data_IF_082329021207
#
_entry.id   IF_082329021207
#
_cell.length_a   1.000
_cell.length_b   1.000
_cell.length_c   1.000
_cell.angle_alpha   90.00
_cell.angle_beta   90.00
_cell.angle_gamma   90.00
#
_symmetry.space_group_name_H-M   'P 1'
#
loop_
_entity.id
_entity.type
_entity.pdbx_description
1 polymer ?
#
# COMPACT_ATOMS: atom_id res chain seq x y z
N UNK A 1 10.45 -5.02 -11.68
CA UNK A 1 10.95 -3.91 -12.28
C UNK A 1 12.65 -4.10 -12.22
N UNK A 2 13.67 -5.07 -13.11
CA UNK A 2 14.64 -5.00 -12.81
C UNK A 2 15.37 -3.89 -12.69
N UNK A 3 15.37 -2.86 -12.54
CA UNK A 3 16.39 -1.33 -12.29
C UNK A 3 15.55 -0.59 -11.23
N UNK A 4 14.07 -0.76 -11.46
CA UNK A 4 13.18 0.34 -10.33
C UNK A 4 12.40 -0.59 -9.14
N UNK A 5 12.48 -0.24 -8.33
CA UNK A 5 12.01 -1.11 -6.98
C UNK A 5 11.01 -0.41 -6.45
N UNK A 6 11.88 0.42 -4.89
CA UNK A 6 10.71 1.39 -4.16
C UNK A 6 10.86 2.69 -4.92
N UNK A 7 12.08 2.65 -5.69
CA UNK A 7 12.34 4.04 -6.64
C UNK A 7 11.15 3.89 -8.04
N UNK A 8 9.97 4.14 -7.70
CA UNK A 8 8.92 4.33 -8.62
C UNK A 8 9.31 5.00 -9.73
N UNK A 9 9.75 6.02 -9.95
CA UNK A 9 9.30 6.42 -10.72
C UNK A 9 11.39 6.80 -11.73
N UNK A 10 11.83 5.73 -11.26
CA UNK A 10 13.14 5.69 -12.03
C UNK A 10 13.13 4.40 -12.70
N UNK A 11 11.87 4.32 -13.60
CA UNK A 11 11.57 3.05 -14.24
C UNK A 11 12.39 3.02 -15.88
N UNK A 12 12.96 2.11 -16.14
CA UNK A 12 13.49 1.90 -17.81
C UNK A 12 12.69 1.58 -18.73
N UNK A 13 11.57 1.26 -18.43
CA UNK A 13 10.91 0.70 -19.67
C UNK A 13 10.32 1.84 -20.27
N UNK A 14 10.61 1.87 -21.80
CA UNK A 14 9.94 3.26 -22.42
C UNK A 14 9.12 2.78 -23.91
N UNK A 15 8.80 4.14 -23.70
CA UNK A 15 8.03 4.00 -25.11
C UNK A 15 7.47 5.24 -25.72
N UNK A 16 8.22 5.26 -27.04
CA UNK A 16 8.61 6.42 -28.32
C UNK A 16 7.25 6.22 -28.82
N UNK A 17 6.74 7.72 -29.23
CA UNK A 17 5.51 7.78 -30.40
C UNK A 17 6.31 7.53 -31.63
N UNK A 18 5.37 6.82 -32.73
CA UNK A 18 5.79 7.06 -33.92
C UNK A 18 5.94 8.34 -34.57
N UNK A 19 6.63 8.14 -35.95
CA UNK A 19 6.85 9.55 -36.18
C UNK A 19 5.50 9.88 -37.00
N UNK A 20 4.56 9.29 -37.38
CA UNK A 20 3.04 9.47 -38.12
C UNK A 20 2.28 9.70 -36.53
N UNK A 21 2.82 9.98 -35.38
CA UNK A 21 1.75 9.44 -33.99
C UNK A 21 0.47 8.82 -33.74
N UNK A 22 0.87 7.51 -34.83
CA UNK A 22 -0.65 6.50 -34.73
C UNK A 22 -0.63 5.53 -33.59
N UNK A 23 0.87 5.67 -32.79
CA UNK A 23 1.00 4.32 -32.02
C UNK A 23 2.31 4.89 -31.09
N UNK A 24 2.72 3.94 -30.25
CA UNK A 24 4.30 3.86 -29.16
C UNK A 24 4.48 2.59 -29.37
N UNK A 25 5.81 2.30 -29.46
CA UNK A 25 6.79 1.22 -29.57
C UNK A 25 7.40 1.00 -28.14
N UNK A 26 6.97 0.20 -27.42
CA UNK A 26 7.54 -0.41 -25.85
C UNK A 26 8.49 -1.11 -25.85
N UNK A 27 9.71 -0.64 -25.35
CA UNK A 27 10.76 -1.83 -25.26
C UNK A 27 11.23 -1.47 -23.93
N UNK A 28 11.48 -2.76 -23.47
CA UNK A 28 12.21 -3.06 -21.91
C UNK A 28 11.36 -4.30 -21.18
N UNK A 29 11.46 -4.32 -19.66
CA UNK A 29 11.27 -5.42 -19.37
C UNK A 29 10.67 -5.43 -17.80
N UNK A 30 9.88 -5.99 -17.34
CA UNK A 30 8.90 -5.96 -16.06
C UNK A 30 9.60 -7.42 -15.01
N UNK A 31 9.58 -7.15 -13.87
CA UNK A 31 9.93 -8.47 -13.32
C UNK A 31 8.77 -8.39 -11.92
N UNK A 32 8.65 -9.87 -11.69
CA UNK A 32 7.56 -9.88 -10.73
C UNK A 32 6.36 -9.99 -10.92
N UNK A 33 5.98 -9.73 -11.69
CA UNK A 33 4.04 -9.22 -12.36
C UNK A 33 3.65 -10.74 -11.91
N UNK A 34 2.65 -10.40 -11.51
CA UNK A 34 1.73 -11.38 -11.22
C UNK A 34 0.86 -11.49 -12.22
N UNK A 35 0.37 -12.78 -12.50
CA UNK A 35 -0.08 -13.17 -13.80
C UNK A 35 0.83 -13.09 -15.33
N UNK A 36 2.17 -12.71 -14.66
CA UNK A 36 3.03 -12.44 -16.29
C UNK A 36 3.14 -13.28 -17.14
N UNK A 37 2.99 -14.99 -16.95
CA UNK A 37 2.84 -15.61 -17.61
C UNK A 37 1.74 -16.44 -18.36
N UNK A 38 0.65 -16.16 -18.13
CA UNK A 38 -0.48 -16.24 -19.53
C UNK A 38 -1.16 -15.05 -19.12
N UNK A 39 -1.00 -13.69 -18.61
CA UNK A 39 -2.05 -12.56 -19.04
C UNK A 39 -1.92 -11.81 -20.17
N UNK A 40 -3.35 -11.53 -21.14
CA UNK A 40 -3.49 -11.52 -22.31
C UNK A 40 -3.66 -10.08 -22.55
N UNK A 41 -3.91 -9.31 -20.81
CA UNK A 41 -3.96 -7.62 -20.87
C UNK A 41 -2.97 -7.09 -19.89
N UNK A 42 -2.14 -6.16 -20.43
CA UNK A 42 -1.09 -5.91 -18.95
C UNK A 42 -1.36 -3.73 -19.04
N UNK A 43 -1.50 -3.56 -17.65
CA UNK A 43 -1.51 -2.21 -17.70
C UNK A 43 0.14 -1.85 -17.39
N UNK A 44 0.70 -1.24 -18.03
CA UNK A 44 1.91 -0.59 -18.34
C UNK A 44 2.30 0.43 -18.03
N UNK A 45 3.18 0.41 -17.33
CA UNK A 45 3.85 1.84 -16.92
C UNK A 45 5.30 2.29 -17.91
N UNK A 46 5.40 3.43 -18.62
CA UNK A 46 6.46 3.30 -19.13
C UNK A 46 7.03 4.64 -19.25
N UNK A 47 8.68 5.29 -19.36
CA UNK A 47 9.05 6.65 -19.72
C UNK A 47 8.76 6.90 -20.99
N UNK A 48 8.14 7.72 -21.58
CA UNK A 48 7.47 8.30 -22.73
C UNK A 48 8.19 10.18 -22.91
N UNK A 49 8.92 10.50 -24.00
CA UNK A 49 9.40 11.43 -24.20
C UNK A 49 7.78 12.71 -24.14
N UNK A 50 7.86 13.72 -23.35
CA UNK A 50 6.88 14.52 -23.11
C UNK A 50 7.12 16.01 -23.37
N UNK A 51 6.90 16.61 -24.18
CA UNK A 51 7.01 18.15 -24.63
C UNK A 51 6.72 19.07 -23.71
N UNK A 52 7.32 20.06 -22.59
CA UNK A 52 6.55 20.91 -22.20
C UNK A 52 6.18 22.06 -23.01
N UNK A 53 4.85 22.06 -23.07
CA UNK A 53 4.04 23.35 -24.17
C UNK A 53 4.82 24.85 -23.68
N UNK A 54 5.14 25.04 -22.53
CA UNK A 54 5.75 26.45 -21.75
C UNK A 54 6.78 26.98 -22.42
N UNK A 55 7.93 25.51 -22.12
CA UNK A 55 9.28 25.80 -22.58
C UNK A 55 9.90 24.98 -23.52
N UNK A 56 9.27 24.69 -24.35
CA UNK A 56 9.49 23.47 -25.22
C UNK A 56 10.33 22.25 -25.31
N UNK A 57 11.03 22.53 -23.74
CA UNK A 57 11.91 21.19 -22.89
C UNK A 57 11.31 19.96 -23.16
N UNK A 58 12.09 19.13 -23.84
CA UNK A 58 11.41 17.66 -23.85
C UNK A 58 12.10 16.79 -22.48
N UNK A 59 10.87 15.92 -21.67
CA UNK A 59 11.37 15.51 -20.66
C UNK A 59 10.99 14.57 -20.78
N UNK A 60 11.10 13.34 -20.38
CA UNK A 60 10.33 11.69 -19.80
C UNK A 60 9.80 12.13 -18.66
N UNK A 61 8.52 11.50 -19.21
CA UNK A 61 7.32 11.04 -18.35
C UNK A 61 7.07 10.26 -17.67
N UNK A 62 6.03 9.61 -17.02
CA UNK A 62 6.03 8.01 -16.59
C UNK A 62 4.16 8.30 -17.86
N UNK A 63 3.95 7.41 -18.42
CA UNK A 63 2.44 7.13 -18.86
C UNK A 63 2.19 5.49 -18.76
N UNK A 64 0.99 5.35 -18.61
CA UNK A 64 0.23 3.93 -18.85
C UNK A 64 -0.49 3.80 -19.76
N UNK A 65 -0.40 2.33 -20.19
CA UNK A 65 -0.24 1.83 -21.34
C UNK A 65 -1.10 0.51 -20.98
N UNK A 66 -2.76 0.60 -21.69
CA UNK A 66 -2.64 -0.95 -21.68
C UNK A 66 -2.23 -1.84 -22.98
N UNK A 67 -1.90 -2.75 -22.56
CA UNK A 67 -0.68 -3.87 -23.42
C UNK A 67 -1.23 -4.52 -23.89
N UNK A 68 -1.82 -5.47 -24.83
CA UNK A 68 -2.35 -6.97 -25.54
C UNK A 68 -1.22 -7.41 -25.83
N UNK A 69 -1.33 -8.73 -25.32
CA UNK A 69 -0.16 -9.86 -25.86
C UNK A 69 -0.31 -10.20 -27.22
N UNK A 70 -1.27 -9.87 -27.75
CA UNK A 70 -1.72 -10.05 -29.27
C UNK A 70 -1.04 -8.91 -30.24
N UNK A 71 -0.42 -7.79 -29.38
CA UNK A 71 0.21 -6.64 -30.10
C UNK A 71 1.36 -7.03 -30.75
N UNK A 72 1.83 -8.32 -30.46
CA UNK A 72 3.27 -8.70 -30.58
C UNK A 72 4.47 -8.49 -29.79
N UNK A 73 5.32 -8.76 -29.72
CA UNK A 73 6.90 -8.81 -29.05
C UNK A 73 6.55 -8.87 -27.38
N UNK A 74 5.56 -9.52 -27.36
CA UNK A 74 5.07 -9.29 -26.01
C UNK A 74 6.18 -10.68 -25.38
N UNK A 75 6.87 -11.10 -24.10
CA UNK A 75 7.60 -12.39 -23.78
C UNK A 75 7.61 -12.49 -22.44
N UNK A 76 7.59 -14.03 -21.59
CA UNK A 76 7.90 -14.07 -20.61
C UNK A 76 8.76 -14.86 -19.95
N UNK A 77 9.18 -14.92 -18.82
CA UNK A 77 9.96 -15.71 -18.13
C UNK A 77 9.52 -16.92 -17.61
N UNK A 78 9.81 -17.84 -17.39
CA UNK A 78 9.13 -19.15 -16.70
C UNK A 78 8.54 -18.42 -14.75
N UNK A 79 7.89 -19.29 -14.61
CA UNK A 79 7.59 -18.77 -13.05
C UNK A 79 7.99 -18.93 -12.10
N UNK A 80 8.45 -17.99 -10.99
CA UNK A 80 9.41 -17.61 -10.06
C UNK A 80 9.32 -18.35 -9.06
N UNK A 81 10.50 -18.97 -8.54
CA UNK A 81 10.20 -20.13 -7.13
C UNK A 81 10.31 -18.68 -6.10
N UNK A 82 9.33 -19.01 -5.44
CA UNK A 82 8.92 -18.00 -4.16
C UNK A 82 8.80 -18.74 -2.96
N UNK A 83 9.11 -17.87 -1.80
CA UNK A 83 8.77 -18.37 -0.70
C UNK A 83 7.35 -18.29 0.11
N UNK A 84 6.93 -17.40 -0.52
CA UNK A 84 5.15 -18.43 0.02
C UNK A 84 4.24 -17.74 -1.81
N UNK A 85 3.38 -17.68 -1.91
CA UNK A 85 1.74 -17.57 -2.46
C UNK A 85 2.53 -18.25 -3.99
N UNK A 86 2.98 -19.69 -3.93
CA UNK A 86 3.62 -20.39 -4.37
C UNK A 86 2.41 -20.61 -5.62
N UNK A 87 0.89 -20.78 -5.49
CA UNK A 87 0.23 -20.85 -6.92
C UNK A 87 -0.57 -19.60 -7.24
N UNK A 88 0.20 -18.67 -6.95
CA UNK A 88 0.20 -17.62 -7.73
C UNK A 88 1.25 -17.33 -9.05
N UNK A 89 0.72 -17.61 -10.39
CA UNK A 89 1.84 -17.14 -11.21
C UNK A 89 2.46 -15.55 -11.22
N UNK A 90 3.56 -15.48 -11.08
CA UNK A 90 5.00 -14.24 -11.11
C UNK A 90 5.97 -14.54 -11.93
N UNK A 91 5.58 -13.98 -12.90
CA UNK A 91 7.27 -13.88 -13.73
C UNK A 91 7.74 -12.64 -14.20
N UNK A 92 9.11 -12.84 -14.59
CA UNK A 92 9.38 -11.51 -16.03
C UNK A 92 8.37 -11.64 -16.78
N UNK A 93 8.20 -10.18 -17.69
CA UNK A 93 7.86 -9.85 -18.87
C UNK A 93 8.90 -8.54 -19.78
N UNK A 94 8.70 -9.48 -21.08
CA UNK A 94 9.78 -8.62 -22.00
C UNK A 94 8.82 -7.65 -22.98
N UNK A 95 9.02 -6.85 -23.10
CA UNK A 95 8.75 -6.20 -24.46
C UNK A 95 9.94 -5.60 -25.20
N UNK A 96 9.46 -5.87 -26.74
CA UNK A 96 10.60 -6.22 -27.85
C UNK A 96 9.82 -5.25 -28.99
N UNK A 97 9.90 -4.11 -29.18
CA UNK A 97 9.23 -3.34 -30.59
C UNK A 97 7.32 -3.68 -30.61
N UNK A 98 7.04 -3.42 -29.02
CA UNK A 98 5.38 -3.42 -28.98
C UNK A 98 4.91 -2.54 -29.51
N UNK A 99 4.21 -2.18 -30.17
CA UNK A 99 3.61 -1.40 -31.43
C UNK A 99 1.65 -1.49 -30.36
N UNK A 100 1.90 0.03 -29.74
CA UNK A 100 0.72 0.23 -28.98
C UNK A 100 -0.11 1.24 -29.65
N UNK A 101 -1.71 0.73 -29.90
CA UNK A 101 -1.89 1.89 -30.60
C UNK A 101 -2.08 3.42 -29.83
N UNK A 102 -2.54 4.50 -30.04
CA UNK A 102 -2.35 5.77 -29.18
C UNK A 102 -3.77 5.68 -28.48
N UNK A 103 -4.70 5.07 -28.65
CA UNK A 103 -6.17 4.84 -27.93
C UNK A 103 -5.71 4.03 -26.96
N UNK A 104 -5.12 2.91 -26.77
CA UNK A 104 -4.67 2.55 -25.65
C UNK A 104 -3.97 2.74 -24.27
N UNK A 105 -3.49 4.04 -24.38
CA UNK A 105 -3.11 5.17 -23.35
C UNK A 105 -4.08 5.50 -22.49
N UNK A 106 -4.20 4.77 -21.36
CA UNK A 106 -4.82 4.91 -20.12
C UNK A 106 -4.54 6.64 -19.31
N UNK A 107 -5.44 7.21 -19.75
CA UNK A 107 -5.69 8.62 -18.90
C UNK A 107 -4.88 9.71 -20.04
N UNK A 108 -3.89 10.14 -19.59
CA UNK A 108 -2.62 11.31 -20.39
C UNK A 108 -1.91 10.61 -20.40
N UNK A 109 -1.14 11.16 -21.56
CA UNK A 109 0.36 10.62 -21.62
C UNK A 109 1.30 11.59 -20.70
N UNK A 110 2.10 11.30 -20.14
CA UNK A 110 2.79 11.72 -19.03
C UNK A 110 1.87 11.52 -17.78
N UNK A 111 0.59 11.16 -17.77
CA UNK A 111 -0.14 11.37 -16.56
C UNK A 111 0.02 9.76 -15.72
N UNK A 112 1.03 8.78 -16.46
CA UNK A 112 0.78 7.48 -15.47
C UNK A 112 1.16 7.76 -14.29
N UNK A 113 2.04 8.18 -13.47
CA UNK A 113 2.20 8.42 -12.30
C UNK A 113 1.01 8.76 -11.33
N UNK A 114 0.18 9.53 -11.69
CA UNK A 114 -1.25 9.72 -10.99
C UNK A 114 -2.06 8.59 -11.19
N UNK A 115 -2.10 7.72 -11.98
CA UNK A 115 -3.01 6.61 -12.29
C UNK A 115 -2.34 5.54 -11.40
N UNK A 116 -0.80 5.01 -11.65
CA UNK A 116 -0.26 4.44 -10.65
C UNK A 116 -0.50 4.32 -9.23
N UNK A 117 -0.48 5.85 -8.57
CA UNK A 117 -1.06 5.52 -7.51
C UNK A 117 -2.43 5.93 -7.15
N UNK A 118 -3.09 6.30 -7.78
CA UNK A 118 -4.80 5.79 -7.33
C UNK A 118 -5.11 4.00 -7.37
N UNK A 119 -4.88 3.50 -8.56
CA UNK A 119 -4.43 2.27 -7.99
C UNK A 119 -4.13 1.55 -7.12
N UNK A 120 -2.69 2.08 -6.62
CA UNK A 120 -2.01 1.17 -5.26
C UNK A 120 -2.81 2.02 -4.05
N UNK A 121 -3.23 2.93 -3.91
CA UNK A 121 -4.58 2.85 -3.09
C UNK A 121 -5.20 2.28 -2.60
N UNK A 122 -6.12 2.21 -3.28
CA UNK A 122 -6.73 0.65 -3.44
C UNK A 122 -6.35 -0.49 -3.24
N UNK A 123 -5.25 -0.71 -3.48
CA UNK A 123 -4.91 -2.30 -2.97
C UNK A 123 -4.48 -2.29 -1.79
N UNK A 124 -3.72 -0.84 -1.61
CA UNK A 124 -3.31 -0.83 -0.29
C UNK A 124 -4.63 -1.33 1.33
N UNK A 125 -5.73 -0.33 0.57
CA UNK A 125 -6.64 -0.91 1.45
C UNK A 125 -7.28 -1.90 1.66
N UNK A 126 -7.17 -2.92 0.23
CA UNK A 126 -7.89 -3.95 0.02
C UNK A 126 -7.06 -4.94 0.99
N UNK A 127 -5.98 -4.79 1.01
CA UNK A 127 -5.15 -5.72 2.00
C UNK A 127 -5.93 -5.51 3.62
N UNK A 128 -5.64 -4.20 3.84
CA UNK A 128 -5.90 -4.24 5.35
C UNK A 128 -7.43 -5.49 5.53
N UNK A 129 -8.65 -5.07 4.49
CA UNK A 129 -9.44 -6.45 4.46
C UNK A 129 -9.20 -7.69 4.53
N UNK A 130 -7.88 -7.95 3.82
CA UNK A 130 -7.96 -9.51 3.38
C UNK A 130 -7.22 -10.07 4.39
N UNK A 131 -6.39 -9.05 5.33
CA UNK A 131 -5.58 -9.67 6.15
C UNK A 131 -6.42 -9.68 7.38
N UNK A 132 -7.14 -9.24 7.67
CA UNK A 132 -8.31 -9.35 8.81
C UNK A 132 -8.66 -10.80 8.75
N UNK A 133 -9.20 -11.29 7.72
CA UNK A 133 -10.02 -12.51 7.74
C UNK A 133 -8.76 -13.54 7.98
N UNK A 134 -7.28 -13.03 7.52
CA UNK A 134 -6.62 -14.08 7.34
C UNK A 134 -5.83 -14.30 9.78
N UNK A 135 -6.01 -13.36 10.26
CA UNK A 135 -5.53 -12.94 11.15
C UNK A 135 -6.77 -13.73 12.45
N UNK A 136 -8.02 -13.63 11.73
CA UNK A 136 -9.58 -14.54 12.66
C UNK A 136 -9.44 -15.74 11.64
N UNK A 137 -9.12 -16.15 11.35
CA UNK A 137 -8.35 -17.85 10.90
C UNK A 137 -7.40 -18.35 12.14
N UNK A 138 -6.56 -17.52 11.79
CA UNK A 138 -5.46 -17.84 12.93
C UNK A 138 -5.69 -17.61 14.27
N UNK A 139 -6.31 -16.88 14.39
CA UNK A 139 -7.39 -16.60 16.29
C UNK A 139 -7.77 -17.64 16.71
N UNK A 140 -8.71 -17.56 15.63
CA UNK A 140 -9.28 -19.22 16.09
C UNK A 140 -8.85 -20.50 16.21
N UNK A 141 -7.91 -20.89 15.05
CA UNK A 141 -7.09 -21.98 15.75
C UNK A 141 -6.29 -21.73 16.93
N UNK A 142 -5.57 -21.05 16.95
CA UNK A 142 -4.89 -21.10 18.31
C UNK A 142 -5.70 -20.76 19.65
N UNK A 143 -6.87 -20.02 19.30
CA UNK A 143 -7.97 -20.33 20.70
C UNK A 143 -8.90 -21.90 20.32
N UNK A 144 -8.56 -22.80 19.92
CA UNK A 144 -9.75 -23.61 19.84
C UNK A 144 -8.46 -24.86 20.38
N UNK A 145 -7.03 -24.74 20.35
CA UNK A 145 -6.12 -25.40 20.47
C UNK A 145 -5.83 -25.07 22.07
N UNK A 146 -6.20 -23.86 22.12
CA UNK A 146 -5.70 -23.41 23.96
C UNK A 146 -6.87 -24.08 24.89
N UNK A 147 -8.25 -24.03 24.58
CA UNK A 147 -9.23 -24.66 24.77
C UNK A 147 -9.37 -26.62 24.64
N UNK A 148 -8.47 -27.02 24.26
CA UNK A 148 -8.51 -28.44 24.33
C UNK A 148 -7.47 -28.77 24.64
N UNK A 149 -5.74 -28.57 24.50
CA UNK A 149 -5.14 -28.82 24.83
C UNK A 149 -4.50 -28.30 26.63
N UNK A 150 -4.05 -29.87 27.09
CA UNK A 150 -3.71 -29.87 28.68
C UNK A 150 -2.38 -30.32 28.78
N UNK A 151 -2.21 -29.20 29.64
CA UNK A 151 -0.70 -29.07 29.80
C UNK A 151 -0.15 -28.61 31.33
N UNK A 152 0.70 -29.56 31.78
CA UNK A 152 1.13 -29.19 33.18
C UNK A 152 -0.53 -29.36 34.26
N UNK A 153 -1.35 -29.95 34.45
CA UNK A 153 -2.48 -30.10 34.89
C UNK A 153 -3.54 -29.15 34.63
N UNK A 154 -3.79 -28.73 33.35
CA UNK A 154 -4.61 -27.70 33.35
C UNK A 154 -4.38 -27.40 31.78
N UNK A 155 -5.46 -27.04 31.31
CA UNK A 155 -5.73 -25.95 29.55
C UNK A 155 -4.81 -24.80 29.56
N UNK A 156 -4.23 -25.19 27.94
CA UNK A 156 -3.27 -24.23 27.87
C UNK A 156 -3.97 -22.70 27.80
N UNK A 157 -5.45 -22.51 27.64
CA UNK A 157 -6.14 -21.21 27.69
C UNK A 157 -6.14 -20.30 29.37
N UNK A 158 -5.86 -21.29 30.50
CA UNK A 158 -5.65 -20.96 31.94
C UNK A 158 -4.33 -20.47 32.29
N UNK A 159 -3.47 -20.40 31.63
CA UNK A 159 -2.34 -19.84 31.22
C UNK A 159 -1.90 -18.08 31.36
N UNK A 160 -1.84 -17.86 32.12
CA UNK A 160 -1.59 -15.92 32.02
C UNK A 160 -0.81 -15.93 30.45
N UNK A 161 0.26 -15.96 29.86
CA UNK A 161 0.81 -15.77 28.73
C UNK A 161 -0.30 -16.11 27.35
N UNK A 162 -0.54 -17.36 27.84
CA UNK A 162 -1.36 -17.96 26.43
C UNK A 162 -2.97 -16.30 26.12
N UNK A 163 -3.64 -16.36 27.86
CA UNK A 163 -4.36 -15.42 28.05
C UNK A 163 -3.82 -13.87 27.08
N UNK A 164 -2.88 -13.55 27.29
CA UNK A 164 -1.87 -12.39 27.05
C UNK A 164 -2.09 -12.33 25.47
N UNK A 165 -1.45 -13.56 24.54
CA UNK A 165 -1.22 -14.06 22.96
C UNK A 165 -2.72 -13.80 22.49
N UNK A 166 -3.90 -14.09 22.82
CA UNK A 166 -4.64 -14.52 22.41
C UNK A 166 -5.38 -12.89 22.49
N UNK A 167 -5.33 -12.52 23.80
CA UNK A 167 -6.28 -10.71 24.02
C UNK A 167 -5.21 -9.95 22.86
N UNK A 168 -3.99 -10.07 22.82
CA UNK A 168 -3.29 -9.15 21.91
C UNK A 168 -3.29 -9.10 20.46
N UNK A 169 -3.36 -10.47 20.21
CA UNK A 169 -4.02 -10.82 18.89
C UNK A 169 -5.43 -10.32 18.61
N UNK A 170 -6.41 -10.44 19.54
CA UNK A 170 -8.05 -9.77 18.70
C UNK A 170 -7.56 -8.25 19.15
N UNK A 171 -6.51 -7.77 19.80
CA UNK A 171 -6.60 -6.34 20.13
C UNK A 171 -6.15 -5.96 18.24
N UNK A 172 -5.24 -6.12 17.59
CA UNK A 172 -4.59 -6.35 16.59
C UNK A 172 -5.80 -6.55 15.52
N UNK A 173 -6.10 -7.37 15.42
CA UNK A 173 -7.64 -7.76 14.24
C UNK A 173 -8.42 -6.80 14.55
N UNK A 174 -9.01 -6.12 15.68
CA UNK A 174 -10.27 -4.86 15.94
C UNK A 174 -9.20 -3.96 15.49
N UNK A 175 -7.95 -3.14 15.97
CA UNK A 175 -7.68 -2.06 15.51
C UNK A 175 -7.66 -2.14 13.91
N UNK A 176 -7.03 -3.19 12.86
CA UNK A 176 -7.01 -3.50 11.66
C UNK A 176 -8.49 -3.26 11.15
N UNK A 177 -9.45 -4.35 11.27
CA UNK A 177 -10.92 -4.17 11.17
C UNK A 177 -11.34 -2.63 11.10
N UNK A 178 -11.15 -1.90 12.65
CA UNK A 178 -11.80 -0.36 12.52
C UNK A 178 -10.81 0.62 11.71
N UNK A 179 -9.12 0.20 10.79
CA UNK A 179 -8.85 1.16 9.96
C UNK A 179 -9.33 0.47 9.05
N UNK A 180 -9.65 -0.34 8.33
CA UNK A 180 -10.39 -1.00 7.26
C UNK A 180 -11.31 -0.15 7.03
N UNK A 181 -12.30 -0.31 7.88
CA UNK A 181 -13.76 0.12 7.94
C UNK A 181 -13.71 1.64 7.91
N UNK A 182 -12.69 2.37 8.50
CA UNK A 182 -12.78 3.67 8.49
C UNK A 182 -11.93 4.26 6.76
N UNK A 183 -11.54 3.97 6.15
CA UNK A 183 -10.65 3.93 5.27
C UNK A 183 -12.00 3.60 4.16
N UNK A 184 -12.81 2.74 3.65
CA UNK A 184 -13.93 2.23 3.26
C UNK A 184 -14.65 3.34 3.30
N UNK A 185 -15.18 3.90 4.61
CA UNK A 185 -16.41 4.64 4.78
C UNK A 185 -16.03 6.15 4.26
N UNK A 186 -14.47 6.14 4.01
CA UNK A 186 -13.60 7.62 3.75
C UNK A 186 -14.14 7.74 2.11
N UNK A 187 -13.87 6.36 1.01
CA UNK A 187 -14.01 6.12 -0.03
C UNK A 187 -15.90 6.15 -0.22
N UNK A 188 -16.36 5.58 -0.16
CA UNK A 188 -18.16 5.44 0.06
C UNK A 188 -18.48 6.89 0.31
N UNK A 189 -17.65 7.83 0.71
CA UNK A 189 -18.57 9.06 1.38
C UNK A 189 -18.15 10.01 -0.13
N UNK A 190 -16.90 9.21 -1.22
CA UNK A 190 -16.59 10.46 -2.20
C UNK A 190 -15.46 11.14 -1.34
N UNK A 191 -14.33 10.99 -0.38
CA UNK A 191 -13.46 11.54 0.07
C UNK A 191 -12.43 11.61 -0.83
N UNK A 192 -12.11 12.85 -1.62
CA UNK A 192 -10.84 12.70 -2.70
C UNK A 192 -9.40 12.58 -2.31
N UNK A 193 -9.18 12.23 -1.03
CA UNK A 193 -7.89 12.18 -0.26
C UNK A 193 -7.99 11.35 1.05
N UNK A 194 -7.70 10.05 0.63
CA UNK A 194 -7.50 8.86 1.89
C UNK A 194 -5.98 8.06 1.89
N UNK A 195 -5.10 8.45 1.30
CA UNK A 195 -3.65 7.77 0.84
C UNK A 195 -3.37 7.74 2.42
N UNK A 196 -2.74 8.56 3.09
CA UNK A 196 -2.42 8.31 4.73
C UNK A 196 -2.68 7.39 5.20
N UNK A 197 -4.34 7.47 5.56
CA UNK A 197 -5.13 6.23 6.25
C UNK A 197 -5.15 4.94 5.60
N UNK A 198 -4.90 4.77 3.86
CA UNK A 198 -5.21 3.63 3.26
C UNK A 198 -3.13 3.19 3.64
N UNK A 199 -2.52 4.05 3.51
CA UNK A 199 -0.71 3.73 3.74
C UNK A 199 -0.71 3.18 5.97
N UNK A 200 -1.29 4.01 6.43
CA UNK A 200 -0.97 3.25 7.47
C UNK A 200 -1.72 2.20 7.82
N UNK A 201 -3.34 1.80 7.26
CA UNK A 201 -3.84 0.62 7.42
C UNK A 201 -2.93 -0.68 6.90
N UNK A 202 -2.64 -0.40 6.00
CA UNK A 202 -1.73 -1.60 4.76
C UNK A 202 -0.12 -1.68 6.26
N UNK A 203 0.08 -0.87 6.51
CA UNK A 203 1.11 -0.97 7.67
C UNK A 203 1.13 -1.88 8.77
N UNK A 204 -0.02 -1.45 9.26
CA UNK A 204 -0.75 -2.01 10.49
C UNK A 204 -0.85 -3.42 10.52
N UNK A 205 -2.18 -3.56 9.04
CA UNK A 205 -2.06 -5.03 9.18
C UNK A 205 -1.58 -5.74 8.86
N UNK A 206 -0.26 -5.37 7.46
CA UNK A 206 0.84 -6.70 7.49
C UNK A 206 1.62 -6.79 8.21
N UNK A 207 2.08 -5.95 9.14
CA UNK A 207 2.69 -6.48 10.47
C UNK A 207 2.02 -7.15 12.14
N UNK A 208 0.84 -6.69 11.59
CA UNK A 208 0.31 -7.73 12.73
C UNK A 208 -0.46 -8.96 12.11
N UNK A 209 -1.01 -8.82 10.90
CA UNK A 209 -1.16 -10.56 10.46
C UNK A 209 0.30 -11.56 11.12
N UNK A 210 1.55 -10.98 10.64
CA UNK A 210 2.52 -11.72 10.59
C UNK A 210 2.70 -12.08 11.61
N UNK A 211 2.27 -11.25 13.22
CA UNK A 211 2.76 -10.84 14.31
C UNK A 211 1.34 -12.04 14.66
N UNK A 212 0.50 -12.02 14.64
CA UNK A 212 -0.61 -13.15 14.45
C UNK A 212 -0.36 -14.41 14.41
N UNK A 213 0.54 -14.67 13.25
CA UNK A 213 0.39 -16.23 12.54
C UNK A 213 1.70 -16.54 13.27
N UNK A 214 2.85 -15.66 13.58
CA UNK A 214 4.30 -16.19 14.58
C UNK A 214 3.57 -16.27 15.70
N UNK A 215 2.44 -15.92 16.42
CA UNK A 215 2.04 -16.52 17.90
C UNK A 215 1.00 -17.29 17.95
N UNK A 216 0.42 -18.15 16.63
CA UNK A 216 -0.59 -18.58 16.09
C UNK A 216 0.63 -19.95 16.29
N UNK A 217 1.51 -20.30 15.31
CA UNK A 217 2.54 -21.24 15.53
C UNK A 217 3.36 -21.43 17.15
N UNK A 218 3.05 -20.34 17.79
CA UNK A 218 3.69 -20.77 18.97
C UNK A 218 2.62 -20.89 19.95
N UNK A 219 1.65 -20.58 20.31
CA UNK A 219 0.42 -21.28 21.15
C UNK A 219 0.13 -22.42 20.47
N UNK A 220 0.23 -23.41 19.44
CA UNK A 220 0.06 -24.45 18.52
C UNK A 220 1.81 -25.48 19.42
N UNK A 221 2.72 -24.70 19.02
CA UNK A 221 3.87 -25.52 19.64
C UNK A 221 4.38 -26.08 18.40
N UNK A 222 5.07 -27.54 18.81
CA UNK A 222 5.10 -28.54 17.47
C UNK A 222 4.36 -28.40 16.72
N UNK A 223 2.60 -28.59 17.01
CA UNK A 223 1.73 -28.96 15.95
C UNK A 223 1.34 -27.79 15.56
N UNK A 224 1.55 -26.86 15.32
CA UNK A 224 2.03 -25.36 14.67
C UNK A 224 3.06 -25.41 13.65
N UNK A 225 4.32 -26.04 14.14
CA UNK A 225 5.39 -25.99 13.04
C UNK A 225 5.05 -27.53 11.82
N UNK A 226 4.22 -28.32 12.13
CA UNK A 226 4.16 -29.39 11.41
C UNK A 226 3.81 -28.64 9.85
N UNK A 227 3.68 -29.12 9.23
CA UNK A 227 3.21 -28.97 7.55
C UNK A 227 1.46 -29.11 7.18
N UNK A 228 0.93 -30.00 8.08
CA UNK A 228 -0.52 -30.42 8.41
C UNK A 228 -1.03 -29.50 9.42
N UNK A 229 -0.60 -28.65 9.82
CA UNK A 229 -1.84 -27.61 10.53
C UNK A 229 -1.65 -26.39 9.82
N UNK A 230 -0.78 -26.69 8.96
CA UNK A 230 -0.88 -25.41 7.90
C UNK A 230 -0.72 -23.76 7.95
N UNK A 231 -0.11 -23.63 9.25
CA UNK A 231 0.13 -22.29 9.63
C UNK A 231 1.68 -21.94 9.05
N UNK A 232 2.29 -22.63 9.28
CA UNK A 232 3.73 -22.20 8.22
C UNK A 232 3.65 -21.74 7.08
N UNK A 233 2.74 -22.13 6.31
CA UNK A 233 2.29 -21.90 5.11
C UNK A 233 1.44 -20.36 5.13
N UNK A 234 0.83 -20.14 5.88
CA UNK A 234 0.29 -18.57 6.32
C UNK A 234 1.19 -18.19 6.51
N UNK A 235 2.48 -18.17 7.72
CA UNK A 235 3.63 -17.44 7.78
C UNK A 235 4.29 -17.29 6.18
N UNK A 236 4.47 -17.80 5.66
CA UNK A 236 5.40 -17.45 4.21
C UNK A 236 4.59 -16.70 3.48
N UNK A 237 3.20 -16.78 3.32
CA UNK A 237 2.41 -16.33 2.46
C UNK A 237 2.13 -14.54 2.71
N UNK A 238 2.42 -14.55 4.22
CA UNK A 238 1.95 -13.13 4.60
C UNK A 238 3.47 -12.43 4.49
N UNK A 239 4.64 -13.07 4.35
CA UNK A 239 6.11 -12.38 4.28
C UNK A 239 5.96 -11.40 3.40
N UNK A 240 5.26 -11.42 1.94
CA UNK A 240 5.21 -10.54 1.47
C UNK A 240 4.35 -8.87 1.08
N UNK A 241 3.99 -9.36 2.05
CA UNK A 241 2.67 -7.75 2.81
C UNK A 241 3.29 -7.03 3.30
N UNK A 242 4.33 -7.35 3.96
CA UNK A 242 5.29 -6.30 3.80
C UNK A 242 5.92 -5.23 2.93
N UNK A 243 6.39 -6.25 1.92
CA UNK A 243 7.12 -5.73 0.53
C UNK A 243 6.97 -5.16 -0.51
N UNK A 244 5.49 -5.88 -1.05
CA UNK A 244 4.62 -5.27 -2.60
C UNK A 244 3.64 -3.99 -1.75
N UNK A 245 2.94 -3.26 -2.80
CA UNK A 245 2.54 -2.43 -2.95
C UNK A 245 3.08 -0.95 -2.26
N UNK A 246 4.24 -1.17 -1.97
CA UNK A 246 5.13 0.17 -1.30
C UNK A 246 5.56 -0.39 -0.09
N UNK A 247 7.03 -0.64 0.30
CA UNK A 247 7.39 -1.35 1.25
C UNK A 247 6.70 -0.64 2.68
N UNK A 248 6.50 -1.44 3.29
CA UNK A 248 6.19 -1.02 5.37
C UNK A 248 7.29 0.57 5.36
N UNK A 249 8.32 0.13 5.03
CA UNK A 249 9.48 0.55 5.49
C UNK A 249 9.36 2.39 4.61
N UNK A 250 9.37 2.63 3.39
CA UNK A 250 8.88 3.68 2.40
C UNK A 250 7.61 4.12 2.63
N UNK A 251 6.41 3.45 3.31
CA UNK A 251 5.16 4.33 3.52
C UNK A 251 5.44 4.70 5.11
N UNK A 252 6.39 4.32 5.84
CA UNK A 252 6.32 4.81 7.36
C UNK A 252 6.87 6.54 6.51
N UNK A 253 7.98 6.14 5.88
CA UNK A 253 8.93 7.46 5.04
C UNK A 253 7.66 8.62 4.68
N UNK A 254 6.63 7.68 3.93
CA UNK A 254 5.34 9.00 3.30
C UNK A 254 4.70 9.35 4.11
N UNK A 255 4.30 8.76 5.02
CA UNK A 255 3.41 9.06 5.95
C UNK A 255 3.78 10.62 6.85
N UNK A 256 5.86 10.37 7.25
CA UNK A 256 6.19 11.49 7.63
C UNK A 256 6.00 12.29 6.98
N UNK A 257 6.49 12.47 5.53
CA UNK A 257 6.52 13.69 4.91
C UNK A 257 5.47 14.15 4.45
N UNK A 258 4.61 13.35 4.04
CA UNK A 258 3.15 13.96 3.92
C UNK A 258 2.40 14.95 4.61
N UNK A 259 2.66 14.00 6.09
CA UNK A 259 2.49 15.08 7.21
C UNK A 259 3.49 16.05 7.71
N UNK A 260 4.46 15.88 7.40
CA UNK A 260 5.23 17.12 7.27
C UNK A 260 5.38 18.58 6.49
N UNK A 261 4.79 17.81 4.94
CA UNK A 261 4.34 19.17 4.21
C UNK A 261 3.18 19.38 4.25
N UNK A 262 2.14 18.82 4.87
CA UNK A 262 0.43 19.36 5.81
C UNK A 262 0.51 20.14 6.72
N UNK A 263 1.91 19.86 7.52
CA UNK A 263 1.68 21.23 8.70
C UNK A 263 2.55 22.01 8.19
N UNK A 264 3.82 22.56 7.22
CA UNK A 264 4.20 23.67 6.61
C UNK A 264 2.78 24.23 6.11
N UNK A 265 2.24 23.70 5.31
CA UNK A 265 0.90 25.07 4.39
C UNK A 265 -0.15 25.01 5.51
N UNK A 266 -0.45 24.45 6.39
CA UNK A 266 -0.59 25.31 7.79
C UNK A 266 0.00 26.31 7.96
N UNK A 267 1.17 25.98 8.74
CA UNK A 267 1.88 26.84 9.22
C UNK A 267 2.56 28.16 8.54
N UNK A 268 2.48 28.06 7.47
CA UNK A 268 2.90 28.81 6.10
C UNK A 268 1.94 30.54 6.24
N UNK A 269 0.57 30.61 6.18
CA UNK A 269 -0.06 31.29 6.41
C UNK A 269 0.12 32.09 8.13
N UNK A 270 0.40 31.34 8.64
CA UNK A 270 0.80 31.56 10.20
C UNK A 270 2.16 32.59 10.15
N UNK A 271 3.34 32.00 9.51
CA UNK A 271 4.52 32.44 9.45
C UNK A 271 4.41 33.72 8.32
N UNK A 272 3.73 33.68 7.74
CA UNK A 272 3.33 35.79 7.30
C UNK A 272 2.87 36.56 7.98
N UNK A 273 1.83 35.94 8.85
CA UNK A 273 0.65 36.74 9.79
C UNK A 273 1.57 37.06 10.81
N UNK A 274 2.82 36.28 11.23
CA UNK A 274 3.88 36.74 12.19
C UNK A 274 4.51 37.78 12.08
N UNK A 275 5.03 38.73 10.83
CA UNK A 275 5.98 39.29 9.74
C UNK A 275 5.26 40.67 10.59
N UNK A 276 3.36 40.71 10.86
CA UNK A 276 2.90 41.84 11.10
C UNK A 276 2.19 41.56 12.11
N UNK A 277 2.35 41.07 13.16
CA UNK A 277 1.53 40.93 14.24
C UNK A 277 0.05 41.46 14.90
N UNK A 278 0.20 43.08 14.61
CA UNK A 278 -0.89 43.25 14.77
C UNK A 278 -1.88 43.69 13.97
N UNK A 279 -1.24 43.66 12.74
CA UNK A 279 -2.48 43.22 11.11
C UNK A 279 -2.98 42.18 11.40
N UNK A 280 -2.69 41.19 11.69
CA UNK A 280 -2.83 40.01 11.75
C UNK A 280 -3.27 38.83 12.99
N UNK A 281 -3.77 39.50 13.87
CA UNK A 281 -3.77 38.91 15.39
C UNK A 281 -5.31 38.03 15.13
N UNK A 282 -6.27 38.57 14.10
CA UNK A 282 -7.17 37.26 14.15
C UNK A 282 -6.75 36.08 12.93
N UNK A 283 -5.95 35.84 12.85
CA UNK A 283 -5.05 34.64 12.43
C UNK A 283 -3.87 34.29 13.10
N UNK A 284 -3.55 34.69 14.20
CA UNK A 284 -2.63 34.93 14.96
C UNK A 284 -2.98 33.82 16.93
N UNK A 285 -4.10 34.92 16.93
CA UNK A 285 -5.08 34.78 18.22
C UNK A 285 -5.48 33.44 18.42
N UNK A 286 -6.38 32.46 17.58
CA UNK A 286 -6.98 31.19 17.44
C UNK A 286 -5.27 30.12 17.99
N UNK A 287 -4.66 30.42 16.85
CA UNK A 287 -3.43 29.67 17.15
C UNK A 287 -2.52 29.42 18.30
N UNK A 288 -2.78 30.90 19.12
CA UNK A 288 -1.98 31.12 20.24
C UNK A 288 -2.90 30.48 21.67
N UNK A 289 -4.37 30.49 21.21
CA UNK A 289 -5.33 30.32 22.11
C UNK A 289 -5.27 28.43 22.17
N UNK A 290 -4.89 27.95 20.79
CA UNK A 290 -4.86 26.01 20.57
C UNK A 290 -3.78 25.69 21.01
N UNK A 291 -2.49 26.70 21.03
CA UNK A 291 -1.26 26.33 21.63
C UNK A 291 -1.63 26.32 23.58
N UNK A 292 -2.04 27.31 23.75
CA UNK A 292 -2.18 27.87 25.39
C UNK A 292 -3.23 26.24 25.64
N UNK A 293 -3.89 26.26 24.93
CA UNK A 293 -5.24 25.18 25.44
C UNK A 293 -4.61 23.55 25.29
N UNK A 294 -3.73 23.35 24.50
CA UNK A 294 -3.11 21.90 24.77
C UNK A 294 -1.82 22.49 25.38
N UNK A 295 -1.25 23.26 26.01
CA UNK A 295 -0.22 22.95 27.33
C UNK A 295 -0.97 22.61 28.56
N UNK A 296 -2.46 23.01 28.40
CA UNK A 296 -2.97 22.77 29.69
C UNK A 296 -3.90 21.68 30.17
N UNK A 297 -3.89 20.45 29.08
CA UNK A 297 -4.10 19.29 28.54
C UNK A 297 -5.71 19.42 28.33
N UNK A 298 -6.06 20.31 27.82
CA UNK A 298 -7.46 20.72 27.02
C UNK A 298 -7.04 20.84 25.83
N UNK A 299 -6.55 19.78 24.60
CA UNK A 299 -6.34 20.10 22.97
C UNK A 299 -7.95 20.42 22.79
N UNK A 300 -8.23 21.03 21.46
CA UNK A 300 -9.34 21.23 21.14
C UNK A 300 -9.38 19.52 20.36
N UNK A 301 -10.60 19.44 20.91
CA UNK A 301 -11.11 17.69 20.24
C UNK A 301 -10.89 17.89 18.87
N UNK A 302 -9.98 17.28 18.10
CA UNK A 302 -10.52 16.97 16.50
C UNK A 302 -11.78 17.14 16.50
N UNK A 303 -12.57 18.28 15.42
CA UNK A 303 -13.62 17.86 15.08
C UNK A 303 -13.60 16.36 13.81
N UNK A 304 -14.00 15.48 14.36
CA UNK A 304 -14.24 14.37 13.74
C UNK A 304 -15.31 14.78 12.02
N UNK A 305 -15.85 15.88 12.38
CA UNK A 305 -16.16 16.30 10.82
C UNK A 305 -14.95 16.23 9.59
N UNK A 306 -14.61 15.00 9.20
CA UNK A 306 -14.39 14.93 7.94
C UNK A 306 -15.39 15.48 6.83
N UNK A 307 -16.37 16.21 6.92
CA UNK A 307 -17.41 16.61 5.98
C UNK A 307 -16.37 17.83 5.38
N UNK A 308 -16.15 18.14 4.30
CA UNK A 308 -16.27 19.52 3.42
C UNK A 308 -17.42 20.15 3.10
N UNK A 309 -17.76 20.98 3.56
CA UNK A 309 -19.06 22.24 3.80
C UNK A 309 -18.84 22.46 2.46
#
# INVERSE_FOLDING_TARGET
>A
MPSSGSDAASIRTRAEPSADGSHFVLNGGKIWISNGGFAEIFTVFAQTPVKDPKTGETKDKVTAFIVERSFGGVTNGAPEKKMGIKCSNTAEVHFEDVKIPKENVLGEVGGGFKVAMAILNNGRFGMGAALSGTMRSCIKGATDHAVQRVQFGKHLKDFGLIKGKIAGMNTRLYATEAMAYMVAGNMDRGAEDYQLEAAASKIFASESAWWVADETIQVLGGTGFMTDAGYERVLRDLRIFRIFEGTNDILRLFIALTGLQSLGKQLEPISKAMKNPFANLGTIAPVALGMAKARMGMPDRPSLSWAPS
#
